data_IF_036377220329
#
_entry.id   IF_036377220329
#
_cell.length_a   1.000
_cell.length_b   1.000
_cell.length_c   1.000
_cell.angle_alpha   90.00
_cell.angle_beta   90.00
_cell.angle_gamma   90.00
#
_symmetry.space_group_name_H-M   'P 1'
#
loop_
_entity.id
_entity.type
_entity.pdbx_description
1 polymer ?
#
# COMPACT_ATOMS: atom_id res chain seq x y z
N UNK A 1 27.59 16.87 -1.28
CA UNK A 1 26.69 17.52 -2.23
C UNK A 1 25.72 16.18 -2.64
N UNK A 2 24.34 15.81 -2.34
CA UNK A 2 23.60 15.33 -2.74
C UNK A 2 22.58 15.82 -3.85
N UNK A 3 23.35 15.48 -5.15
CA UNK A 3 22.22 15.87 -5.77
C UNK A 3 20.89 14.39 -6.16
N UNK A 4 19.05 14.85 -5.84
CA UNK A 4 18.01 14.15 -6.00
C UNK A 4 18.30 14.26 -7.50
N UNK A 5 18.50 12.92 -8.01
CA UNK A 5 18.40 12.29 -9.16
C UNK A 5 17.14 12.36 -9.63
N UNK A 6 16.22 12.98 -10.26
CA UNK A 6 14.72 12.67 -11.23
C UNK A 6 14.91 11.59 -11.42
N UNK A 7 14.02 10.71 -11.30
CA UNK A 7 13.65 9.44 -12.05
C UNK A 7 13.68 9.85 -13.41
N UNK A 8 14.42 9.06 -14.20
CA UNK A 8 14.21 9.05 -15.92
C UNK A 8 13.22 8.26 -16.24
N UNK A 9 11.67 8.82 -16.45
CA UNK A 9 10.90 8.15 -16.71
C UNK A 9 10.99 8.40 -18.06
N UNK A 10 11.23 7.55 -18.73
CA UNK A 10 11.82 7.53 -20.23
C UNK A 10 11.07 6.46 -21.03
N UNK A 11 10.32 7.50 -21.81
CA UNK A 11 9.41 7.29 -22.79
C UNK A 11 7.87 6.04 -22.82
N UNK A 12 7.51 5.69 -21.81
CA UNK A 12 6.55 5.23 -21.26
C UNK A 12 5.29 5.49 -22.03
N UNK A 13 4.95 4.86 -23.41
CA UNK A 13 3.59 4.97 -23.94
C UNK A 13 2.50 5.16 -22.89
N UNK A 14 1.61 5.84 -22.84
CA UNK A 14 0.44 5.99 -22.02
C UNK A 14 -0.34 4.71 -21.93
N UNK A 15 -0.05 3.69 -21.20
CA UNK A 15 -0.96 2.79 -21.58
C UNK A 15 -2.44 3.36 -20.98
N UNK A 16 -3.20 3.28 -21.84
CA UNK A 16 -4.64 3.80 -21.03
C UNK A 16 -5.34 2.57 -20.28
N UNK A 17 -5.36 3.05 -18.98
CA UNK A 17 -5.61 2.33 -18.19
C UNK A 17 -7.57 2.89 -18.65
N UNK A 18 -8.45 1.47 -18.76
CA UNK A 18 -9.19 1.46 -18.63
C UNK A 18 -10.10 1.94 -17.42
N UNK A 19 -10.06 3.19 -16.93
CA UNK A 19 -10.60 3.33 -15.45
C UNK A 19 -12.16 3.53 -16.31
N UNK A 20 -12.81 2.51 -15.82
CA UNK A 20 -13.58 2.38 -15.31
C UNK A 20 -14.87 3.86 -15.12
N UNK A 21 -14.92 5.05 -15.40
CA UNK A 21 -15.75 6.39 -15.19
C UNK A 21 -17.01 5.47 -14.47
N UNK A 22 -16.64 5.12 -13.50
CA UNK A 22 -18.35 5.03 -12.28
C UNK A 22 -18.72 6.54 -12.36
N UNK A 23 -19.40 6.94 -13.06
CA UNK A 23 -19.49 8.25 -12.58
C UNK A 23 -19.61 8.70 -10.64
N UNK A 24 -18.96 8.62 -10.03
CA UNK A 24 -18.91 9.37 -8.67
C UNK A 24 -19.36 10.63 -8.67
N UNK A 25 -20.25 11.33 -9.51
CA UNK A 25 -21.24 12.31 -9.33
C UNK A 25 -22.43 11.97 -8.90
N UNK A 26 -22.54 11.40 -7.56
CA UNK A 26 -23.37 10.88 -6.99
C UNK A 26 -23.65 11.99 -5.35
N UNK A 27 -23.97 13.71 -6.02
CA UNK A 27 -24.40 13.84 -4.37
C UNK A 27 -25.71 12.75 -3.29
N UNK A 28 -25.15 11.79 -3.52
CA UNK A 28 -26.39 11.25 -2.42
C UNK A 28 -25.91 11.57 -1.11
N UNK A 29 -26.28 12.76 -0.17
CA UNK A 29 -26.52 12.39 1.36
C UNK A 29 -27.53 10.99 1.36
N UNK A 30 -27.39 10.09 1.35
CA UNK A 30 -27.50 8.88 1.96
C UNK A 30 -27.58 9.11 3.60
N UNK A 31 -27.76 9.89 4.41
CA UNK A 31 -27.95 9.48 5.66
C UNK A 31 -28.68 8.67 5.69
N UNK A 32 -27.98 6.79 5.47
CA UNK A 32 -28.23 6.14 6.15
C UNK A 32 -28.79 6.45 7.56
N UNK A 33 -29.91 6.32 8.06
CA UNK A 33 -30.29 6.00 9.73
C UNK A 33 -30.42 4.56 9.61
N UNK A 34 -28.98 4.44 10.07
CA UNK A 34 -28.56 3.36 10.34
C UNK A 34 -29.00 2.84 12.37
N UNK A 35 -30.26 2.41 12.27
CA UNK A 35 -30.96 2.43 13.53
C UNK A 35 -30.04 1.20 14.12
N UNK A 36 -28.93 2.56 15.19
CA UNK A 36 -27.76 1.89 16.18
C UNK A 36 -27.19 3.33 16.77
N UNK A 37 -27.43 3.73 17.66
CA UNK A 37 -27.20 4.52 18.73
C UNK A 37 -25.35 4.13 19.18
N UNK A 38 -25.20 3.33 18.87
CA UNK A 38 -24.08 2.63 19.04
C UNK A 38 -22.52 3.16 18.26
N UNK A 39 -23.35 3.36 16.67
CA UNK A 39 -22.10 3.51 15.56
C UNK A 39 -21.88 4.93 15.76
N UNK A 40 -23.02 6.32 16.00
CA UNK A 40 -22.69 7.83 16.84
C UNK A 40 -21.69 7.96 18.03
N UNK A 41 -21.67 7.03 18.57
CA UNK A 41 -21.05 7.28 19.91
C UNK A 41 -19.43 6.63 19.83
N UNK A 42 -19.28 5.70 18.99
CA UNK A 42 -17.89 5.38 18.31
C UNK A 42 -17.42 5.98 17.75
N UNK A 43 -17.73 6.68 17.03
CA UNK A 43 -17.12 8.18 15.98
C UNK A 43 -16.91 9.42 16.71
N UNK A 44 -17.67 9.65 17.76
CA UNK A 44 -17.51 10.31 18.76
C UNK A 44 -16.25 9.94 19.77
N UNK A 45 -16.53 9.45 19.99
CA UNK A 45 -15.43 8.58 21.07
C UNK A 45 -13.87 8.56 20.37
N UNK A 46 -13.64 8.25 19.10
CA UNK A 46 -12.75 8.37 17.92
C UNK A 46 -12.33 9.86 18.14
N UNK A 47 -13.10 10.55 17.77
CA UNK A 47 -12.77 12.40 17.99
C UNK A 47 -11.62 12.64 18.92
N UNK A 48 -11.86 12.19 19.94
CA UNK A 48 -11.34 12.16 21.77
C UNK A 48 -10.06 11.50 21.73
N UNK A 49 -9.91 10.76 20.91
CA UNK A 49 -8.36 9.97 20.82
C UNK A 49 -7.54 9.62 19.44
N UNK A 50 -8.44 10.60 18.39
CA UNK A 50 -7.73 10.69 16.83
C UNK A 50 -7.46 11.96 17.10
N UNK A 51 -6.03 12.89 16.68
CA UNK A 51 -6.49 14.56 16.66
C UNK A 51 -6.87 14.76 14.93
N UNK A 52 -7.79 15.59 15.10
CA UNK A 52 -8.29 15.99 13.92
C UNK A 52 -7.56 16.60 12.92
N UNK A 53 -6.60 16.98 13.49
CA UNK A 53 -5.42 17.43 12.48
C UNK A 53 -3.94 16.96 13.09
N UNK A 54 -2.59 16.06 12.59
CA UNK A 54 -1.82 15.88 13.16
C UNK A 54 -0.66 15.67 11.18
N UNK A 55 0.51 16.03 11.07
CA UNK A 55 1.22 15.47 9.94
C UNK A 55 2.01 14.84 10.55
N UNK A 56 2.43 13.24 9.92
CA UNK A 56 3.26 12.34 10.17
C UNK A 56 3.58 11.98 8.51
N UNK A 57 4.86 12.28 8.86
CA UNK A 57 5.78 11.72 7.68
C UNK A 57 6.78 10.59 8.30
N UNK A 58 6.65 9.57 7.50
CA UNK A 58 7.50 8.16 8.51
C UNK A 58 8.78 8.48 7.40
N UNK A 59 8.72 8.71 6.64
CA UNK A 59 10.72 8.88 5.98
C UNK A 59 11.60 9.86 6.54
N UNK A 60 10.64 11.13 7.34
CA UNK A 60 11.56 12.26 7.81
C UNK A 60 11.58 11.64 9.87
N UNK A 61 11.06 10.80 10.20
CA UNK A 61 11.25 10.42 11.33
C UNK A 61 12.62 9.92 11.48
N UNK A 62 13.52 9.69 12.94
CA UNK A 62 14.94 9.36 13.45
C UNK A 62 14.95 8.66 14.16
N UNK A 63 15.26 7.07 13.19
CA UNK A 63 15.94 7.00 12.57
C UNK A 63 14.25 6.74 11.46
N UNK A 64 14.68 6.98 10.06
CA UNK A 64 13.22 6.54 9.30
C UNK A 64 12.76 5.18 9.29
N UNK A 65 11.57 5.07 9.26
CA UNK A 65 10.80 4.01 9.43
C UNK A 65 10.45 3.30 8.19
N UNK A 66 11.09 3.86 6.74
CA UNK A 66 10.76 3.69 5.20
C UNK A 66 12.21 3.21 4.80
N UNK A 67 12.04 2.14 4.15
CA UNK A 67 13.05 1.72 3.34
C UNK A 67 13.67 2.71 1.83
N UNK A 68 14.57 2.51 1.18
CA UNK A 68 14.52 3.25 0.17
C UNK A 68 13.67 3.00 -0.90
N UNK A 69 13.63 3.93 -1.38
CA UNK A 69 12.37 3.64 -2.74
C UNK A 69 13.04 2.58 -3.85
N UNK A 70 12.17 1.92 -4.24
CA UNK A 70 12.78 0.79 -5.34
C UNK A 70 12.01 1.25 -6.61
N UNK A 71 12.19 0.17 -7.77
CA UNK A 71 11.69 0.25 -9.10
C UNK A 71 11.34 -0.95 -9.48
N UNK A 72 9.86 -0.67 -9.54
CA UNK A 72 8.90 -2.02 -10.06
C UNK A 72 9.98 -2.28 -12.02
N UNK A 73 10.46 -1.47 -12.41
CA UNK A 73 10.21 -1.18 -14.17
C UNK A 73 8.90 -1.20 -14.51
N UNK A 74 9.12 -2.08 -15.76
CA UNK A 74 7.65 -2.01 -16.48
C UNK A 74 7.09 -3.12 -16.67
N UNK A 75 6.67 -3.76 -15.22
CA UNK A 75 5.89 -4.84 -14.61
C UNK A 75 4.80 -4.42 -13.49
N UNK A 76 3.79 -4.73 -14.15
CA UNK A 76 2.37 -4.06 -12.68
C UNK A 76 2.79 -4.80 -11.94
N UNK A 77 3.79 -4.60 -10.74
CA UNK A 77 4.04 -5.40 -9.66
C UNK A 77 3.75 -4.11 -8.35
N UNK A 78 3.16 -3.00 -8.42
CA UNK A 78 2.84 -2.73 -7.65
C UNK A 78 2.83 -2.68 -6.39
N UNK A 79 1.14 -4.06 -6.67
CA UNK A 79 1.06 -4.06 -5.48
C UNK A 79 1.80 -4.92 -4.61
N UNK A 80 3.15 -5.73 -5.23
CA UNK A 80 3.73 -6.37 -4.44
C UNK A 80 4.95 -5.54 -3.63
N UNK A 81 5.54 -4.51 -4.32
CA UNK A 81 6.26 -3.80 -3.84
C UNK A 81 5.38 -2.48 -3.06
N UNK A 82 4.24 -2.49 -3.15
CA UNK A 82 3.42 -1.71 -1.72
C UNK A 82 3.35 -2.51 -0.24
N UNK A 83 2.69 -4.27 -0.53
CA UNK A 83 2.51 -4.73 0.29
C UNK A 83 4.17 -5.10 1.26
N UNK A 84 4.97 -5.53 0.28
CA UNK A 84 6.64 -5.06 0.48
C UNK A 84 7.00 -4.31 1.67
N UNK A 85 6.96 -2.74 1.24
CA UNK A 85 7.24 -1.63 1.90
C UNK A 85 6.78 -1.73 3.38
N UNK A 86 5.27 -2.21 3.37
CA UNK A 86 4.93 -2.19 4.84
C UNK A 86 4.99 -3.04 5.50
N UNK A 87 5.70 -4.25 4.94
CA UNK A 87 6.00 -5.67 5.88
C UNK A 87 7.56 -4.98 6.47
N UNK A 88 8.36 -4.34 5.72
CA UNK A 88 9.87 -3.88 5.79
C UNK A 88 9.61 -2.37 6.85
N UNK A 89 8.47 -1.11 6.66
CA UNK A 89 8.13 -0.27 7.70
C UNK A 89 8.27 -0.80 8.71
N UNK A 90 7.26 -1.69 8.99
CA UNK A 90 6.64 -2.92 9.92
C UNK A 90 7.95 -3.21 11.13
N UNK A 91 8.44 -3.99 10.44
CA UNK A 91 10.00 -4.38 10.78
C UNK A 91 10.71 -3.37 10.92
N UNK A 92 10.99 -2.19 10.51
CA UNK A 92 11.78 -0.82 10.92
C UNK A 92 11.25 -0.53 12.17
N UNK A 93 9.77 -0.17 12.11
CA UNK A 93 9.56 0.35 13.60
C UNK A 93 9.06 -0.31 14.91
N UNK A 94 8.62 -1.75 14.49
CA UNK A 94 9.01 -2.66 15.94
C UNK A 94 9.85 -3.14 16.27
N UNK A 95 11.04 -3.41 15.25
CA UNK A 95 11.99 -4.51 15.55
C UNK A 95 13.13 -3.73 15.30
N UNK A 96 13.69 -2.54 14.91
CA UNK A 96 14.43 -1.93 14.41
C UNK A 96 15.11 -2.10 13.21
N UNK A 97 15.02 -3.40 12.72
CA UNK A 97 15.05 -4.38 11.51
C UNK A 97 15.30 -3.95 10.39
N UNK A 98 16.04 -3.41 9.44
CA UNK A 98 16.27 -3.33 8.35
C UNK A 98 16.35 -4.57 7.28
N UNK A 99 15.17 -4.52 6.93
CA UNK A 99 14.78 -5.82 6.06
C UNK A 99 14.74 -5.17 4.19
N UNK A 100 15.47 -5.98 3.29
CA UNK A 100 15.08 -5.78 2.10
C UNK A 100 14.56 -6.92 1.50
N UNK A 101 13.07 -7.34 1.66
CA UNK A 101 12.80 -8.22 1.00
C UNK A 101 12.40 -8.66 -0.48
N UNK A 102 12.07 -9.52 -1.12
CA UNK A 102 12.19 -10.21 -2.31
C UNK A 102 10.41 -9.68 -2.82
N UNK A 103 10.31 -8.36 -4.36
CA UNK A 103 9.01 -7.90 -4.44
C UNK A 103 8.88 -9.63 -5.26
N UNK A 104 9.79 -9.93 -6.17
CA UNK A 104 9.86 -11.28 -7.46
C UNK A 104 9.11 -12.30 -6.83
N UNK A 105 9.21 -12.54 -5.46
CA UNK A 105 8.94 -13.71 -4.88
C UNK A 105 7.39 -13.73 -5.25
N UNK A 106 7.13 -12.29 -4.62
CA UNK A 106 5.79 -12.64 -5.16
C UNK A 106 4.99 -12.38 -6.15
N UNK A 107 5.67 -11.90 -6.79
CA UNK A 107 5.17 -12.11 -8.46
C UNK A 107 5.20 -13.68 -9.27
N UNK A 108 6.32 -13.97 -8.66
CA UNK A 108 6.48 -15.18 -8.82
C UNK A 108 5.43 -16.60 -8.74
N UNK A 109 5.41 -16.38 -7.31
CA UNK A 109 4.88 -17.79 -6.23
C UNK A 109 3.80 -17.10 -5.99
N UNK A 110 2.97 -16.33 -6.21
CA UNK A 110 1.61 -15.89 -5.71
C UNK A 110 0.60 -15.99 -6.68
N UNK A 111 -0.30 -17.12 -6.84
CA UNK A 111 -1.27 -17.56 -7.34
C UNK A 111 -2.34 -16.77 -7.71
N UNK A 112 -2.47 -16.61 -9.14
CA UNK A 112 -3.72 -15.89 -9.61
C UNK A 112 -5.16 -16.81 -9.12
N UNK A 113 -5.25 -17.78 -8.77
CA UNK A 113 -6.53 -18.45 -8.47
C UNK A 113 -7.18 -18.10 -7.25
N UNK A 114 -6.34 -17.58 -6.51
CA UNK A 114 -7.36 -17.67 -5.13
C UNK A 114 -6.92 -15.78 -4.83
N UNK A 115 -6.30 -15.37 -5.24
CA UNK A 115 -5.69 -13.90 -4.98
C UNK A 115 -5.82 -12.97 -6.02
N UNK A 116 -6.53 -13.62 -7.23
CA UNK A 116 -6.66 -12.26 -8.21
C UNK A 116 -4.97 -11.81 -8.74
N UNK A 117 -3.77 -12.26 -8.44
CA UNK A 117 -2.41 -11.75 -8.99
C UNK A 117 -2.25 -12.65 -10.19
N UNK A 118 -1.67 -11.72 -11.28
CA UNK A 118 -1.22 -12.08 -12.24
C UNK A 118 0.09 -11.52 -13.14
N UNK A 119 1.06 -11.64 -11.69
CA UNK A 119 2.20 -11.21 -11.66
C UNK A 119 2.47 -9.69 -12.27
N UNK A 120 2.98 -9.57 -13.29
CA UNK A 120 3.01 -8.33 -13.78
C UNK A 120 1.60 -7.73 -14.37
N UNK A 121 0.75 -8.59 -14.39
CA UNK A 121 -0.55 -8.04 -14.86
C UNK A 121 -1.24 -7.42 -13.95
N UNK A 122 -0.67 -7.29 -12.79
CA UNK A 122 -2.08 -6.77 -11.44
C UNK A 122 -1.94 -7.41 -10.34
N UNK A 123 -2.34 -7.18 -9.23
CA UNK A 123 -2.53 -8.11 -7.95
C UNK A 123 -3.06 -6.84 -6.90
N UNK A 124 -3.29 -7.57 -5.74
CA UNK A 124 -3.78 -7.12 -4.60
C UNK A 124 -3.05 -7.05 -3.59
N UNK A 125 -3.15 -6.09 -2.83
CA UNK A 125 -2.10 -5.70 -1.50
C UNK A 125 -2.26 -6.85 -0.26
N UNK A 126 -3.77 -7.00 -0.55
CA UNK A 126 -3.77 -7.85 1.13
C UNK A 126 -3.22 -9.73 0.56
N UNK A 127 -3.14 -9.92 -0.62
CA UNK A 127 -2.34 -10.98 -0.88
C UNK A 127 -0.94 -11.44 -0.51
N UNK A 128 -0.36 -9.99 -0.32
CA UNK A 128 1.20 -10.00 -0.04
C UNK A 128 1.15 -10.23 1.65
N UNK A 129 -0.08 -9.38 2.52
CA UNK A 129 -0.06 -9.65 3.53
C UNK A 129 -0.60 -11.21 4.07
N UNK A 130 -1.25 -11.26 3.16
CA UNK A 130 -1.79 -13.20 3.36
C UNK A 130 -0.88 -13.95 3.56
N UNK A 131 0.01 -14.19 1.94
CA UNK A 131 1.16 -14.79 2.00
C UNK A 131 2.31 -14.58 2.85
N UNK A 132 2.90 -13.65 3.62
CA UNK A 132 3.62 -13.27 4.87
C UNK A 132 2.95 -14.23 6.42
N UNK A 133 2.08 -14.17 6.12
CA UNK A 133 1.51 -15.09 7.38
C UNK A 133 1.77 -16.78 7.23
N UNK A 134 1.68 -17.09 6.25
CA UNK A 134 1.78 -18.82 5.46
C UNK A 134 3.57 -18.99 5.42
N UNK A 135 4.35 -18.23 4.59
CA UNK A 135 5.25 -18.19 4.04
C UNK A 135 6.28 -17.50 4.24
N UNK A 136 7.54 -17.73 4.47
CA UNK A 136 8.77 -16.85 4.72
C UNK A 136 8.92 -15.91 3.52
N UNK A 137 9.70 -14.72 3.65
CA UNK A 137 9.61 -14.18 2.33
C UNK A 137 11.30 -14.04 2.37
N UNK A 138 11.93 -14.27 0.97
CA UNK A 138 13.44 -14.14 0.83
C UNK A 138 13.64 -13.01 1.06
N UNK A 139 14.78 -12.21 1.50
CA UNK A 139 15.51 -11.08 1.15
C UNK A 139 16.73 -11.16 0.30
#
# INVERSE_FOLDING_TARGET
>A
EGSISRAYVGDIKPREEKVSKNNLNQENTNQGTFSGSSLIAKAALLNDVVPTSFTVDWSTSTPPLITPVKNQGSCGSCWAFAGIGEIESYFLKQHKLFLDLSEQQMVDCLPAVQSGNLGCGGGLLDSVAYYATLYPISQ
#
